data_IF_817968684394
#
_entry.id   IF_817968684394
#
_cell.length_a   1.000
_cell.length_b   1.000
_cell.length_c   1.000
_cell.angle_alpha   90.00
_cell.angle_beta   90.00
_cell.angle_gamma   90.00
#
_symmetry.space_group_name_H-M   'P 1'
#
loop_
_entity.id
_entity.type
_entity.pdbx_description
1 polymer ?
#
# COMPACT_ATOMS: atom_id res chain seq x y z
N UNK A 1 9.16 -10.81 3.35
CA UNK A 1 10.30 -11.60 4.02
C UNK A 1 10.45 -12.50 2.75
N UNK A 2 11.68 -13.36 2.60
CA UNK A 2 11.60 -14.15 1.66
C UNK A 2 10.60 -15.02 1.80
N UNK A 3 10.04 -15.89 0.56
CA UNK A 3 9.13 -16.44 0.23
C UNK A 3 7.78 -16.46 0.59
N UNK A 4 7.28 -15.16 0.75
CA UNK A 4 5.42 -14.75 0.94
C UNK A 4 5.29 -14.17 -0.24
N UNK A 5 4.36 -14.52 -0.83
CA UNK A 5 3.35 -13.64 -1.64
C UNK A 5 3.59 -12.05 -1.76
N UNK A 6 3.86 -11.74 -2.74
CA UNK A 6 4.43 -10.15 -3.07
C UNK A 6 3.52 -9.55 -3.90
N UNK A 7 2.63 -9.55 -2.72
CA UNK A 7 1.15 -8.68 -2.53
C UNK A 7 1.11 -7.72 -1.63
N UNK A 8 1.15 -6.55 -2.03
CA UNK A 8 1.55 -5.38 -1.05
C UNK A 8 0.75 -3.79 -1.34
N UNK A 9 0.55 -3.23 -1.19
CA UNK A 9 0.37 -1.88 -1.54
C UNK A 9 1.18 -1.03 -1.23
N UNK A 10 1.55 0.34 -2.03
CA UNK A 10 2.17 1.32 -1.69
C UNK A 10 1.19 2.68 -1.46
N UNK A 11 1.57 3.10 -0.02
CA UNK A 11 0.77 4.53 0.54
C UNK A 11 1.51 5.94 0.14
N UNK A 12 0.84 6.69 0.06
CA UNK A 12 1.27 8.46 -0.05
C UNK A 12 1.63 8.55 1.29
N UNK A 13 1.43 7.96 1.96
CA UNK A 13 1.40 8.90 3.87
C UNK A 13 1.69 7.48 4.50
N UNK A 14 2.65 7.65 5.39
CA UNK A 14 3.37 7.07 6.76
C UNK A 14 2.06 6.67 7.52
N UNK A 15 1.54 5.57 7.42
CA UNK A 15 0.14 4.64 8.82
C UNK A 15 0.93 5.63 10.12
N UNK A 16 2.00 5.42 10.58
CA UNK A 16 2.18 5.54 11.86
C UNK A 16 2.27 7.06 11.99
N UNK A 17 2.10 8.05 11.43
CA UNK A 17 2.48 9.31 11.31
C UNK A 17 1.31 9.96 11.36
N UNK A 18 0.45 9.28 10.38
CA UNK A 18 -1.43 10.22 10.88
C UNK A 18 -2.34 9.89 11.94
N UNK A 19 -3.11 10.58 12.35
CA UNK A 19 -4.14 10.17 12.96
C UNK A 19 -5.24 9.69 12.67
N UNK A 20 -5.67 8.41 13.64
CA UNK A 20 -6.09 7.44 13.00
C UNK A 20 -7.38 7.70 12.23
N UNK A 21 -8.11 8.67 12.45
CA UNK A 21 -9.29 9.06 11.60
C UNK A 21 -8.82 9.11 10.10
N UNK A 22 -8.09 9.55 9.71
CA UNK A 22 -7.03 9.72 8.55
C UNK A 22 -6.47 8.36 7.81
N UNK A 23 -6.43 7.46 8.31
CA UNK A 23 -6.18 6.27 7.94
C UNK A 23 -6.71 5.58 6.90
N UNK A 24 -8.36 6.25 6.58
CA UNK A 24 -8.76 5.44 5.48
C UNK A 24 -8.34 6.50 4.26
N UNK A 25 -7.83 7.53 4.32
CA UNK A 25 -7.66 8.54 3.40
C UNK A 25 -6.58 8.56 2.68
N UNK A 26 -5.30 7.90 3.44
CA UNK A 26 -4.26 7.76 2.82
C UNK A 26 -4.51 7.15 1.06
N UNK A 27 -4.05 7.59 0.16
CA UNK A 27 -3.72 7.07 -0.93
C UNK A 27 -3.05 6.24 -1.22
N UNK A 28 -3.47 5.43 -2.05
CA UNK A 28 -2.68 4.10 -2.52
C UNK A 28 -2.38 4.73 -3.77
N UNK A 29 -1.06 4.64 -3.53
CA UNK A 29 -0.14 4.92 -5.19
C UNK A 29 0.19 3.73 -6.19
N UNK A 30 -0.04 2.54 -5.24
CA UNK A 30 0.10 1.50 -6.22
C UNK A 30 -0.44 0.06 -5.42
N UNK A 31 -0.75 -0.62 -6.43
CA UNK A 31 -0.94 -2.09 -5.74
C UNK A 31 -0.04 -3.11 -6.43
N UNK A 32 0.11 -4.43 -5.96
CA UNK A 32 1.01 -5.38 -6.62
C UNK A 32 0.34 -6.46 -5.75
N UNK A 33 -0.04 -7.44 -7.06
CA UNK A 33 -0.45 -8.79 -6.77
C UNK A 33 0.25 -9.95 -7.53
N UNK A 34 0.53 -10.97 -6.89
CA UNK A 34 1.55 -12.14 -7.22
C UNK A 34 2.54 -10.58 -7.56
N UNK A 35 3.32 -10.00 -7.29
CA UNK A 35 4.48 -8.95 -7.74
C UNK A 35 4.09 -8.80 -9.36
N UNK A 36 2.78 -8.83 -9.73
CA UNK A 36 2.89 -7.41 -11.24
C UNK A 36 1.71 -6.57 -10.46
N UNK A 37 2.45 -5.39 -10.96
CA UNK A 37 1.68 -3.79 -10.90
C UNK A 37 0.02 -4.30 -11.29
N UNK A 38 -0.79 -4.01 -10.52
CA UNK A 38 -1.87 -4.31 -11.28
C UNK A 38 -2.61 -2.90 -11.42
N UNK A 39 -2.66 -1.94 -10.46
CA UNK A 39 -2.81 -0.50 -10.32
C UNK A 39 -1.45 0.21 -9.77
N UNK A 40 -1.52 1.64 -10.69
CA UNK A 40 -0.64 2.62 -10.42
C UNK A 40 -1.37 4.08 -10.71
N UNK A 41 -1.21 4.65 -9.98
CA UNK A 41 -1.61 6.58 -9.93
C UNK A 41 -0.73 7.30 -10.73
#
# INVERSE_FOLDING_TARGET
EIGKVCDFVVLGQNPFEVEKDKLKDIEILATYLDGKCVFKK
#
